data_IF_983145855815
#
_entry.id   IF_983145855815
#
_cell.length_a   1.000
_cell.length_b   1.000
_cell.length_c   1.000
_cell.angle_alpha   90.00
_cell.angle_beta   90.00
_cell.angle_gamma   90.00
#
_symmetry.space_group_name_H-M   'P 1'
#
loop_
_entity.id
_entity.type
_entity.pdbx_description
1 polymer ?
#
# COMPACT_ATOMS: atom_id res chain seq x y z
N UNK A 1 -14.70 7.74 -0.10
CA UNK A 1 -13.43 7.65 0.45
C UNK A 1 -13.94 6.22 1.51
N UNK A 2 -12.94 5.53 1.20
CA UNK A 2 -13.37 3.56 1.56
C UNK A 2 -11.99 3.22 1.96
N UNK A 3 -12.03 2.58 3.20
CA UNK A 3 -11.17 2.49 4.25
C UNK A 3 -11.30 0.67 4.09
N UNK A 4 -10.26 -0.13 4.15
CA UNK A 4 -9.95 -1.63 4.66
C UNK A 4 -8.43 -1.83 5.31
N UNK A 5 -8.67 -2.91 6.21
CA UNK A 5 -7.88 -3.11 6.68
C UNK A 5 -7.26 -4.41 6.27
N UNK A 6 -6.32 -4.90 5.74
CA UNK A 6 -5.67 -6.22 5.42
C UNK A 6 -4.11 -6.38 6.49
N UNK A 7 -3.69 -8.00 6.40
CA UNK A 7 -2.45 -9.01 6.85
C UNK A 7 -2.26 -9.07 5.44
N UNK A 8 -0.61 -8.19 4.99
CA UNK A 8 0.34 -9.03 4.25
C UNK A 8 1.50 -8.92 4.66
N UNK A 9 2.04 -10.69 4.73
CA UNK A 9 2.65 -11.08 5.10
C UNK A 9 2.97 -10.67 6.55
N UNK A 10 2.06 -10.59 7.02
CA UNK A 10 2.15 -10.41 8.50
C UNK A 10 2.02 -9.24 8.95
N UNK A 11 2.38 -8.00 8.48
CA UNK A 11 1.75 -6.61 8.41
C UNK A 11 0.62 -6.13 8.42
N UNK A 12 0.29 -5.49 9.62
CA UNK A 12 -1.15 -4.91 9.46
C UNK A 12 -1.37 -3.51 8.95
N UNK A 13 -1.87 -3.39 7.61
CA UNK A 13 -2.15 -2.37 6.71
C UNK A 13 -3.45 -1.50 6.74
N UNK A 14 -3.59 -0.41 6.91
CA UNK A 14 -5.03 0.45 6.54
C UNK A 14 -4.65 1.05 5.43
N UNK A 15 -5.77 1.01 4.83
CA UNK A 15 -5.53 1.11 3.05
C UNK A 15 -6.82 2.46 2.91
N UNK A 16 -6.83 3.60 2.70
CA UNK A 16 -7.82 4.69 2.51
C UNK A 16 -7.41 4.74 0.93
N UNK A 17 -8.97 4.61 0.61
CA UNK A 17 -8.99 4.68 -0.71
C UNK A 17 -9.84 5.97 -1.93
N UNK A 18 -9.48 7.10 -2.20
CA UNK A 18 -10.24 8.23 -2.54
C UNK A 18 -10.62 8.28 -3.78
N UNK A 19 -11.61 7.63 -4.04
CA UNK A 19 -11.87 8.20 -6.00
C UNK A 19 -12.21 9.60 -6.42
N UNK A 20 -11.59 9.72 -7.47
CA UNK A 20 -11.43 11.20 -8.02
C UNK A 20 -11.18 12.70 -7.02
N UNK A 21 -9.98 11.93 -5.82
CA UNK A 21 -9.50 13.21 -5.29
C UNK A 21 -8.95 13.90 -6.17
N UNK A 22 -9.39 15.37 -5.57
CA UNK A 22 -9.15 16.94 -6.39
C UNK A 22 -9.86 16.57 -7.73
N UNK A 23 -10.77 16.35 -8.05
CA UNK A 23 -11.48 16.09 -9.04
C UNK A 23 -10.58 15.53 -10.43
N UNK A 24 -9.60 14.99 -9.80
CA UNK A 24 -8.29 14.26 -10.94
C UNK A 24 -7.60 12.91 -11.01
N UNK A 25 -7.64 12.65 -9.76
CA UNK A 25 -7.24 11.38 -10.15
C UNK A 25 -7.60 10.57 -8.66
N UNK A 26 -7.22 8.91 -8.49
CA UNK A 26 -7.40 8.29 -8.09
C UNK A 26 -6.08 8.04 -6.26
N UNK A 27 -6.83 8.16 -5.48
CA UNK A 27 -5.75 8.42 -4.45
C UNK A 27 -5.45 7.33 -3.45
N UNK A 28 -4.43 6.94 -3.12
CA UNK A 28 -4.47 5.57 -2.01
C UNK A 28 -3.36 5.81 -1.30
N UNK A 29 -3.98 5.66 -0.04
CA UNK A 29 -2.68 5.91 0.98
C UNK A 29 -2.93 4.95 2.17
N UNK A 30 -1.30 4.44 2.42
CA UNK A 30 -1.36 2.68 3.04
C UNK A 30 -0.87 3.55 4.30
N UNK A 31 -1.22 3.02 5.30
CA UNK A 31 -0.81 3.22 7.11
C UNK A 31 -0.26 2.02 7.88
N UNK A 32 0.83 1.20 7.72
CA UNK A 32 1.11 0.24 8.68
C UNK A 32 0.84 0.60 10.33
N UNK A 33 0.79 -0.44 11.25
CA UNK A 33 1.07 -0.26 12.37
C UNK A 33 2.19 -0.07 12.80
N UNK A 34 2.81 0.47 14.29
CA UNK A 34 4.12 1.22 14.60
C UNK A 34 4.89 1.23 13.21
N UNK A 35 4.64 1.64 12.54
CA UNK A 35 5.68 2.72 11.06
C UNK A 35 6.22 0.91 10.37
N UNK A 36 5.53 -0.04 10.51
CA UNK A 36 6.55 -1.17 9.93
C UNK A 36 6.89 -0.67 8.78
N UNK A 37 8.17 -0.88 7.71
CA UNK A 37 8.51 -0.71 6.29
C UNK A 37 7.35 -1.70 5.55
N UNK A 38 7.39 -1.55 4.03
CA UNK A 38 6.90 -1.97 3.31
C UNK A 38 7.74 -1.78 1.73
N UNK A 39 7.58 -2.88 0.88
CA UNK A 39 8.36 -2.17 -0.22
C UNK A 39 8.57 -1.18 -0.85
N UNK A 40 7.65 -0.15 -0.54
CA UNK A 40 6.92 1.13 -1.58
C UNK A 40 7.19 2.12 -0.09
N UNK A 41 8.01 1.57 0.74
CA UNK A 41 8.02 2.83 2.24
C UNK A 41 8.96 2.05 3.36
N UNK A 42 9.78 3.31 3.50
CA UNK A 42 10.31 2.65 5.36
C UNK A 42 9.85 3.21 6.04
N UNK A 43 8.80 4.19 6.11
CA UNK A 43 8.14 4.79 7.14
C UNK A 43 6.94 3.90 7.59
N UNK A 44 6.37 2.75 6.74
CA UNK A 44 5.02 2.55 7.03
C UNK A 44 3.92 3.70 6.51
N UNK A 45 4.31 4.67 6.28
CA UNK A 45 2.88 5.34 5.19
C UNK A 45 3.39 5.71 3.67
N UNK A 46 2.29 5.82 2.92
CA UNK A 46 2.70 5.99 1.44
C UNK A 46 1.34 6.56 1.34
N UNK A 47 1.66 7.80 0.10
CA UNK A 47 0.59 8.21 -0.70
C UNK A 47 0.66 8.13 -2.32
N UNK A 48 0.11 7.06 -2.48
CA UNK A 48 -0.24 6.96 -4.35
C UNK A 48 -1.32 7.25 -4.92
N UNK A 49 -1.02 8.11 -5.98
CA UNK A 49 -2.07 9.13 -7.26
C UNK A 49 -1.78 7.80 -8.57
N UNK A 50 -3.09 7.62 -8.61
CA UNK A 50 -3.46 6.89 -9.85
C UNK A 50 -4.11 7.82 -11.12
N UNK A 51 -4.25 7.21 -12.14
CA UNK A 51 -5.56 7.61 -13.17
C UNK A 51 -6.76 7.13 -12.66
N UNK A 52 -7.62 8.28 -12.89
CA UNK A 52 -8.96 7.80 -12.27
C UNK A 52 -9.47 6.64 -12.68
N UNK A 53 -10.16 5.60 -12.11
CA UNK A 53 -10.55 4.03 -12.23
C UNK A 53 -9.78 3.33 -12.52
N UNK A 54 -8.40 3.27 -12.33
CA UNK A 54 -7.40 2.47 -12.02
C UNK A 54 -7.50 0.98 -11.33
N UNK A 55 -8.09 1.78 -10.01
CA UNK A 55 -8.12 0.86 -9.11
C UNK A 55 -9.62 0.23 -8.97
N UNK A 56 -10.54 0.64 -9.47
CA UNK A 56 -11.79 0.04 -9.84
C UNK A 56 -11.30 -1.28 -11.00
N UNK A 57 -10.67 -0.72 -12.39
CA UNK A 57 -10.54 -1.62 -12.72
C UNK A 57 -9.38 -2.86 -12.64
N UNK A 58 -8.87 -2.66 -11.54
CA UNK A 58 -7.93 -3.75 -10.96
C UNK A 58 -8.58 -4.67 -9.97
N UNK A 59 -10.43 -4.55 -9.85
CA UNK A 59 -10.99 -4.80 -9.23
C UNK A 59 -10.89 -4.42 -7.52
N UNK A 60 -10.76 -3.49 -7.37
CA UNK A 60 -11.12 -3.17 -6.03
C UNK A 60 -9.46 -2.54 -5.53
N UNK A 61 -9.39 -1.45 -4.11
CA UNK A 61 -8.39 -1.71 -3.55
C UNK A 61 -7.30 -1.64 -2.86
N UNK A 62 -8.03 -3.11 -2.50
CA UNK A 62 -7.48 -4.11 -1.48
C UNK A 62 -6.85 -4.86 -2.16
N UNK A 63 -7.12 -5.47 -3.77
CA UNK A 63 -6.48 -6.00 -5.09
C UNK A 63 -5.79 -5.40 -5.49
N UNK A 64 -5.95 -4.13 -6.04
CA UNK A 64 -4.75 -3.16 -6.05
C UNK A 64 -3.56 -3.17 -5.36
N UNK A 65 -3.79 -2.99 -4.32
CA UNK A 65 -2.80 -2.82 -3.09
C UNK A 65 -2.03 -3.99 -2.79
N UNK A 66 -2.52 -5.16 -2.98
CA UNK A 66 -1.59 -6.74 -2.89
C UNK A 66 -0.97 -6.78 -4.15
N UNK A 67 -1.66 -6.73 -5.26
CA UNK A 67 -0.95 -7.21 -6.37
C UNK A 67 0.49 -5.96 -6.55
N UNK A 68 0.14 -4.46 -6.27
CA UNK A 68 1.20 -3.96 -5.99
C UNK A 68 2.35 -3.76 -5.09
N UNK A 69 2.06 -4.51 -3.85
CA UNK A 69 3.39 -4.85 -3.04
C UNK A 69 3.63 -5.86 -3.26
N UNK A 70 3.46 -7.08 -4.00
CA UNK A 70 3.84 -8.36 -4.35
C UNK A 70 4.61 -8.15 -5.15
N UNK A 71 4.43 -7.54 -6.42
CA UNK A 71 5.31 -6.41 -7.32
C UNK A 71 6.48 -6.03 -7.32
N UNK A 72 6.08 -4.77 -6.00
CA UNK A 72 7.71 -4.58 -5.49
C UNK A 72 8.33 -4.91 -4.34
N UNK A 73 7.21 -5.98 -3.87
CA UNK A 73 8.63 -6.76 -3.10
C UNK A 73 9.55 -7.88 -4.17
N UNK A 74 8.91 -8.24 -5.33
CA UNK A 74 9.53 -9.23 -6.16
C UNK A 74 10.95 -8.51 -6.57
N UNK A 75 10.84 -7.18 -6.65
CA UNK A 75 11.56 -5.74 -7.99
C UNK A 75 12.74 -5.55 -7.18
N UNK A 76 12.72 -5.31 -5.84
CA UNK A 76 13.21 -5.27 -5.01
C UNK A 76 14.41 -6.19 -4.14
N UNK A 77 13.37 -7.60 -4.18
CA UNK A 77 13.96 -7.97 -3.43
C UNK A 77 13.67 -8.47 -1.87
N UNK A 78 12.82 -7.23 -1.30
CA UNK A 78 12.25 -7.02 -0.33
C UNK A 78 11.37 -8.39 0.15
N UNK A 79 11.64 -9.05 1.40
CA UNK A 79 11.59 -10.52 2.46
C UNK A 79 10.69 -10.31 3.69
N UNK A 80 10.75 -8.80 4.00
CA UNK A 80 9.81 -8.50 4.79
C UNK A 80 10.80 -7.10 5.79
N UNK A 81 9.82 -7.27 7.03
CA UNK A 81 10.43 -5.94 7.91
C UNK A 81 11.99 -6.80 8.39
N UNK A 82 13.15 -6.38 8.19
CA UNK A 82 13.98 -6.92 8.42
C UNK A 82 14.21 -6.02 9.81
N UNK A 83 13.75 -6.96 11.10
CA UNK A 83 14.14 -6.51 12.45
C UNK A 83 15.69 -5.99 12.48
N UNK A 84 16.19 -4.88 12.00
CA UNK A 84 17.22 -4.57 12.76
C UNK A 84 17.70 -5.13 13.93
N UNK A 85 17.77 -6.27 14.68
CA UNK A 85 17.98 -6.22 16.06
C UNK A 85 19.85 -6.09 15.75
N UNK A 86 19.77 -4.59 16.06
CA UNK A 86 21.22 -4.09 16.46
C UNK A 86 22.55 -4.39 15.60
N UNK A 87 23.21 -3.58 15.59
CA UNK A 87 24.87 -3.36 15.86
C UNK A 87 25.39 -2.21 16.37
#
# INVERSE_FOLDING_TARGET
MEQNTIVWRGVQIEITFTPDAFGMVDHIELRTESKAPLPVTETGYRSHFLNKGAVTECGGAVTFVTAWLDHEAERTGWRGAQLSLFR
#
